data_IF_735286953002
#
_entry.id   IF_735286953002
#
_cell.length_a   1.000
_cell.length_b   1.000
_cell.length_c   1.000
_cell.angle_alpha   90.00
_cell.angle_beta   90.00
_cell.angle_gamma   90.00
#
_symmetry.space_group_name_H-M   'P 1'
#
loop_
_entity.id
_entity.type
_entity.pdbx_description
1 polymer ?
#
# COMPACT_ATOMS: atom_id res chain seq x y z
N UNK A 1 -37.89 0.32 -13.57
CA UNK A 1 -36.77 0.16 -12.16
C UNK A 1 -36.77 -1.53 -12.24
N UNK A 2 -35.35 -1.37 -12.71
CA UNK A 2 -34.73 -2.97 -13.13
C UNK A 2 -34.11 -3.57 -12.21
N UNK A 3 -34.85 -4.59 -11.07
CA UNK A 3 -33.88 -5.18 -10.67
C UNK A 3 -32.53 -5.73 -10.69
N UNK A 4 -32.35 -5.21 -9.31
CA UNK A 4 -30.56 -5.00 -8.56
C UNK A 4 -30.49 -6.91 -8.39
N UNK A 5 -30.67 -7.97 -9.48
CA UNK A 5 -30.73 -9.62 -9.41
C UNK A 5 -29.55 -9.82 -9.98
N UNK A 6 -28.12 -8.97 -9.42
CA UNK A 6 -27.02 -9.93 -9.98
C UNK A 6 -26.39 -10.24 -8.50
N UNK A 7 -25.72 -11.64 -8.65
CA UNK A 7 -25.18 -11.54 -7.41
C UNK A 7 -24.50 -11.01 -7.28
N UNK A 8 -23.56 -10.30 -6.39
CA UNK A 8 -22.75 -9.02 -5.76
C UNK A 8 -21.19 -9.53 -6.29
N UNK A 9 -20.36 -9.13 -6.12
CA UNK A 9 -19.03 -8.98 -5.68
C UNK A 9 -19.01 -9.86 -4.72
N UNK A 10 -17.70 -10.82 -4.75
CA UNK A 10 -17.67 -11.69 -3.49
C UNK A 10 -15.73 -11.37 -3.12
N UNK A 11 -15.38 -11.49 -1.98
CA UNK A 11 -13.68 -11.39 -1.89
C UNK A 11 -13.42 -13.04 -1.09
N UNK A 12 -12.28 -13.41 -1.76
CA UNK A 12 -11.80 -14.43 -0.90
C UNK A 12 -10.33 -13.49 -0.35
N UNK A 13 -10.24 -13.67 1.07
CA UNK A 13 -9.02 -13.43 1.61
C UNK A 13 -7.62 -14.39 2.05
N UNK A 14 -6.34 -14.36 1.97
CA UNK A 14 -5.88 -15.50 2.11
C UNK A 14 -5.39 -15.42 3.86
N UNK A 15 -6.04 -15.86 4.73
CA UNK A 15 -5.72 -15.81 6.49
C UNK A 15 -4.94 -17.38 6.80
N UNK A 16 -4.39 -18.19 6.17
CA UNK A 16 -3.29 -18.97 6.53
C UNK A 16 -2.13 -18.53 7.41
N UNK A 17 -1.49 -19.73 7.51
CA UNK A 17 -0.31 -19.71 8.45
C UNK A 17 0.60 -18.78 7.69
N UNK A 18 0.84 -18.27 6.42
CA UNK A 18 2.12 -17.54 5.84
C UNK A 18 1.54 -16.05 5.17
N UNK A 19 -0.01 -15.84 5.06
CA UNK A 19 -0.13 -14.28 4.67
C UNK A 19 -0.79 -13.39 5.22
N UNK A 20 -1.17 -14.00 6.81
CA UNK A 20 -2.85 -13.63 7.48
C UNK A 20 -1.48 -12.99 9.19
N UNK A 21 -0.19 -13.39 9.13
CA UNK A 21 0.67 -13.76 10.32
C UNK A 21 1.21 -12.07 10.95
N UNK A 22 1.46 -11.34 11.57
CA UNK A 22 2.39 -10.15 12.00
C UNK A 22 3.98 -10.80 11.98
N UNK A 23 4.68 -11.92 11.87
CA UNK A 23 5.89 -12.80 11.47
C UNK A 23 5.76 -12.05 9.98
N UNK A 24 5.01 -12.01 8.66
CA UNK A 24 5.36 -12.28 7.78
C UNK A 24 4.82 -10.74 7.13
N UNK A 25 3.80 -10.34 7.86
CA UNK A 25 3.16 -8.86 7.61
C UNK A 25 3.59 -7.98 9.01
N UNK A 26 4.21 -7.70 9.57
CA UNK A 26 4.17 -6.60 10.45
C UNK A 26 3.71 -5.61 10.47
N UNK A 27 3.31 -5.07 11.56
CA UNK A 27 2.59 -3.38 11.30
C UNK A 27 1.14 -3.68 11.19
N UNK A 28 0.33 -4.89 10.68
CA UNK A 28 -0.93 -4.85 10.04
C UNK A 28 -1.98 -5.74 10.58
N UNK A 29 -3.16 -5.13 11.38
CA UNK A 29 -3.92 -5.53 12.09
C UNK A 29 -4.49 -6.59 11.23
N UNK A 30 -4.68 -7.81 10.80
CA UNK A 30 -5.22 -8.50 9.64
C UNK A 30 -6.59 -8.83 10.93
N UNK A 31 -6.86 -8.70 11.84
CA UNK A 31 -8.47 -9.26 12.20
C UNK A 31 -9.16 -7.55 11.82
N UNK A 32 -8.69 -6.58 12.34
CA UNK A 32 -9.11 -5.38 12.12
C UNK A 32 -10.00 -5.34 10.37
N UNK A 33 -8.41 -5.45 9.66
CA UNK A 33 -8.77 -5.76 8.52
C UNK A 33 -9.88 -6.46 7.75
N UNK A 34 -9.92 -7.63 8.32
CA UNK A 34 -10.71 -8.85 8.07
C UNK A 34 -11.97 -8.37 8.10
N UNK A 35 -12.86 -7.57 9.84
CA UNK A 35 -13.45 -7.38 10.15
C UNK A 35 -14.04 -5.84 8.84
N UNK A 36 -13.57 -5.06 8.95
CA UNK A 36 -13.35 -4.02 7.82
C UNK A 36 -13.88 -4.60 6.47
N UNK A 37 -13.12 -5.59 5.74
CA UNK A 37 -13.85 -6.19 4.40
C UNK A 37 -14.75 -7.03 4.76
N UNK A 38 -15.15 -7.45 5.34
CA UNK A 38 -16.63 -8.02 5.85
C UNK A 38 -18.13 -6.87 6.01
N UNK A 39 -17.39 -5.78 6.15
CA UNK A 39 -18.42 -5.15 6.34
C UNK A 39 -18.58 -3.92 5.39
N UNK A 40 -18.02 -4.29 3.80
CA UNK A 40 -18.69 -3.38 2.72
C UNK A 40 -19.49 -4.19 2.47
N UNK A 41 -20.53 -2.94 1.58
CA UNK A 41 -21.54 -3.43 0.85
C UNK A 41 -21.45 -2.60 -0.38
N UNK A 42 -22.16 -3.59 -1.08
CA UNK A 42 -21.78 -2.48 -2.96
C UNK A 42 -23.12 -1.29 -3.20
N UNK A 43 -22.94 -1.01 -4.10
CA UNK A 43 -23.58 0.67 -4.72
C UNK A 43 -25.18 0.14 -4.14
N UNK A 44 -25.33 -1.24 -4.35
CA UNK A 44 -27.34 -1.51 -3.61
C UNK A 44 -27.37 -1.87 -2.26
N UNK A 45 -26.56 -1.23 -1.46
CA UNK A 45 -26.37 -1.59 -0.34
C UNK A 45 -26.14 -3.14 0.40
N UNK A 46 -25.77 -3.88 -0.04
CA UNK A 46 -25.88 -5.40 -0.49
C UNK A 46 -24.52 -5.53 0.65
N UNK A 47 -24.47 -6.70 1.65
CA UNK A 47 -23.64 -7.25 1.97
C UNK A 47 -22.42 -7.68 1.16
N UNK A 48 -21.30 -7.50 0.79
CA UNK A 48 -20.32 -8.27 -0.11
C UNK A 48 -19.86 -9.09 0.58
N UNK A 49 -19.66 -10.51 -0.01
CA UNK A 49 -19.70 -12.06 0.77
C UNK A 49 -18.27 -12.20 0.69
N UNK A 50 -18.04 -12.41 2.27
CA UNK A 50 -16.30 -12.52 2.29
C UNK A 50 -16.10 -13.76 2.66
N UNK A 51 -15.26 -14.52 2.34
CA UNK A 51 -14.66 -15.80 2.78
C UNK A 51 -13.00 -15.97 3.03
N UNK A 52 -12.51 -16.42 3.76
CA UNK A 52 -11.37 -16.76 4.11
C UNK A 52 -10.72 -18.40 3.73
N UNK A 53 -9.59 -18.24 3.01
CA UNK A 53 -8.93 -19.53 2.68
C UNK A 53 -7.52 -19.41 3.07
N UNK A 54 -7.31 -20.74 3.86
CA UNK A 54 -5.77 -21.38 4.13
C UNK A 54 -4.83 -21.03 3.83
N UNK A 55 -5.01 -21.24 1.99
CA UNK A 55 -3.67 -20.49 1.48
C UNK A 55 -4.32 -20.06 -0.19
N UNK A 56 -3.47 -19.33 -0.90
CA UNK A 56 -3.89 -18.98 -2.23
C UNK A 56 -2.96 -18.76 -3.34
N UNK A 57 -1.98 -20.00 -2.96
CA UNK A 57 -0.25 -20.44 -3.28
C UNK A 57 0.98 -19.41 -3.41
N UNK A 58 0.15 -18.16 -3.42
CA UNK A 58 1.21 -17.01 -3.92
C UNK A 58 2.02 -16.36 -2.66
N UNK A 59 2.44 -17.24 -1.71
CA UNK A 59 2.35 -16.72 -0.53
C UNK A 59 3.73 -15.26 -0.07
N UNK A 60 4.48 -15.25 -1.45
CA UNK A 60 5.43 -14.30 -1.39
C UNK A 60 4.63 -12.51 -1.81
N UNK A 61 3.39 -12.59 -2.29
CA UNK A 61 2.72 -11.22 -2.21
C UNK A 61 2.28 -11.16 -0.75
N UNK A 62 2.19 -12.07 -0.08
CA UNK A 62 1.62 -12.03 1.43
C UNK A 62 -0.01 -11.11 1.34
N UNK A 63 -0.88 -11.19 2.23
CA UNK A 63 -1.88 -10.53 2.62
C UNK A 63 -2.62 -10.43 1.43
N UNK A 64 -3.21 -11.60 0.50
CA UNK A 64 -3.70 -11.78 -0.41
C UNK A 64 -5.30 -11.60 -0.67
N UNK A 65 -5.66 -10.75 -1.43
CA UNK A 65 -7.06 -10.32 -1.73
C UNK A 65 -8.00 -10.97 -2.93
N UNK A 66 -8.72 -11.74 -3.19
CA UNK A 66 -9.29 -11.94 -4.76
C UNK A 66 -10.43 -11.49 -4.88
N UNK A 67 -11.17 -10.15 -5.34
CA UNK A 67 -11.99 -9.93 -6.01
C UNK A 67 -12.83 -10.78 -6.79
N UNK A 68 -13.82 -11.48 -6.66
CA UNK A 68 -14.12 -12.34 -8.09
C UNK A 68 -15.85 -11.15 -8.33
N UNK A 69 -16.01 -10.95 -9.55
CA UNK A 69 -16.65 -10.07 -10.39
C UNK A 69 -17.87 -10.48 -10.24
N UNK A 70 -19.06 -9.60 -10.25
CA UNK A 70 -20.35 -9.69 -9.58
C UNK A 70 -20.98 -10.63 -11.05
N UNK A 71 -22.42 -10.65 -10.73
CA UNK A 71 -23.12 -10.97 -12.28
C UNK A 71 -22.73 -10.27 -13.92
N UNK A 72 -22.83 -9.05 -13.40
CA UNK A 72 -23.36 -8.03 -14.38
C UNK A 72 -21.77 -7.39 -14.59
N UNK A 73 -20.60 -7.97 -13.83
CA UNK A 73 -19.66 -7.75 -14.34
C UNK A 73 -18.74 -8.70 -14.61
N UNK A 74 -19.74 -9.84 -14.74
CA UNK A 74 -18.80 -10.90 -15.64
C UNK A 74 -19.22 -11.05 -16.87
N UNK A 75 -21.01 -10.91 -16.97
CA UNK A 75 -20.94 -10.62 -18.43
C UNK A 75 -20.88 -9.30 -19.23
N UNK A 76 -20.11 -8.79 -18.27
CA UNK A 76 -19.06 -7.70 -19.02
C UNK A 76 -17.71 -7.90 -19.61
N UNK A 77 -17.50 -9.09 -19.01
CA UNK A 77 -16.24 -10.00 -19.41
C UNK A 77 -15.42 -9.87 -18.32
N UNK A 78 -15.39 -9.30 -17.15
CA UNK A 78 -14.91 -8.89 -15.58
C UNK A 78 -14.24 -10.43 -15.12
N UNK A 79 -13.55 -10.00 -15.02
CA UNK A 79 -12.14 -11.77 -14.47
C UNK A 79 -11.73 -11.25 -13.03
N UNK A 80 -11.68 -12.44 -12.18
CA UNK A 80 -11.04 -12.31 -10.68
C UNK A 80 -10.06 -11.60 -10.85
N UNK A 81 -9.78 -10.44 -9.83
CA UNK A 81 -8.55 -9.90 -10.03
C UNK A 81 -8.36 -10.29 -8.59
N UNK A 82 -6.52 -10.47 -8.32
CA UNK A 82 -5.90 -11.03 -7.89
C UNK A 82 -4.76 -9.70 -7.11
N UNK A 83 -5.47 -9.55 -5.61
CA UNK A 83 -4.54 -8.23 -5.26
C UNK A 83 -3.50 -8.61 -3.95
N UNK A 84 -2.47 -8.29 -4.00
CA UNK A 84 -1.03 -9.06 -3.29
C UNK A 84 -0.96 -7.46 -2.52
N UNK A 85 -0.37 -8.02 -1.39
CA UNK A 85 0.53 -6.68 -0.64
C UNK A 85 -0.64 -5.63 -0.04
N UNK A 86 -2.13 -6.36 0.48
CA UNK A 86 -3.26 -5.38 0.72
C UNK A 86 -2.80 -5.00 2.19
N UNK A 87 -1.76 -3.84 2.30
CA UNK A 87 -1.31 -3.84 3.80
C UNK A 87 -1.60 -2.77 4.52
N UNK A 88 -2.00 -1.66 3.49
CA UNK A 88 -2.57 -0.31 3.82
C UNK A 88 -3.68 0.18 3.48
N UNK A 89 -4.13 0.80 4.72
CA UNK A 89 -5.80 1.40 5.00
C UNK A 89 -5.89 2.25 3.67
N UNK A 90 -5.06 3.22 2.96
CA UNK A 90 -5.56 3.50 1.59
C UNK A 90 -5.85 2.80 0.54
N UNK A 91 -5.22 1.20 0.72
CA UNK A 91 -5.75 0.09 -0.34
C UNK A 91 -7.08 -0.57 -0.04
N UNK A 92 -7.72 -0.24 1.71
CA UNK A 92 -8.77 -0.95 1.66
C UNK A 92 -10.03 0.17 1.35
N UNK A 93 -9.44 1.21 1.52
CA UNK A 93 -10.61 2.18 0.84
C UNK A 93 -10.46 2.32 -0.63
N UNK A 94 -9.48 2.18 -0.95
CA UNK A 94 -9.63 2.49 -2.87
C UNK A 94 -10.12 0.51 -3.03
N UNK A 95 -10.46 -0.68 -2.66
CA UNK A 95 -10.93 -1.40 -2.61
C UNK A 95 -12.43 -1.36 -2.53
N UNK A 96 -13.07 -0.30 -1.06
CA UNK A 96 -14.16 -0.77 -0.85
C UNK A 96 -15.06 0.28 -2.09
N UNK A 97 -14.23 1.03 -2.36
CA UNK A 97 -14.75 2.37 -3.86
C UNK A 97 -14.79 1.91 -4.84
N UNK A 98 -13.95 1.16 -4.74
CA UNK A 98 -13.99 0.27 -6.08
C UNK A 98 -15.43 -1.03 -6.42
N UNK A 99 -15.42 -1.72 -4.87
CA UNK A 99 -16.52 -2.35 -5.05
C UNK A 99 -17.85 -1.92 -5.08
N UNK A 100 -17.76 -0.82 -4.81
CA UNK A 100 -19.04 0.14 -4.63
C UNK A 100 -19.61 0.94 -6.13
N UNK A 101 -18.75 0.85 -6.83
CA UNK A 101 -18.83 1.39 -8.29
C UNK A 101 -18.98 -0.26 -8.91
N UNK A 102 -18.87 -0.99 -8.25
CA UNK A 102 -19.34 -2.28 -9.21
C UNK A 102 -18.13 -3.26 -9.26
N UNK A 103 -16.90 -2.80 -9.17
CA UNK A 103 -15.93 -3.61 -9.19
C UNK A 103 -15.53 -4.23 -10.53
N UNK A 104 -14.96 -5.56 -10.81
CA UNK A 104 -14.07 -5.94 -11.85
C UNK A 104 -15.25 -6.31 -13.04
N UNK A 105 -14.86 -5.58 -14.05
CA UNK A 105 -15.63 -5.63 -15.96
C UNK A 105 -17.04 -4.81 -15.33
N UNK A 106 -16.74 -4.03 -14.36
CA UNK A 106 -18.12 -2.66 -14.23
C UNK A 106 -17.26 -1.31 -14.37
N UNK A 107 -16.53 -1.20 -12.68
CA UNK A 107 -15.48 0.09 -12.78
C UNK A 107 -14.15 -0.32 -13.33
N UNK A 108 -13.46 0.57 -13.83
CA UNK A 108 -11.77 0.68 -13.93
C UNK A 108 -10.85 0.29 -13.11
N UNK A 109 -9.91 -0.14 -13.04
CA UNK A 109 -9.28 -0.58 -11.78
C UNK A 109 -8.52 0.46 -11.13
N UNK A 110 -8.58 0.74 -9.69
CA UNK A 110 -8.01 2.30 -9.42
C UNK A 110 -6.39 2.00 -9.41
N UNK A 111 -5.64 2.98 -10.49
CA UNK A 111 -4.16 2.90 -10.21
C UNK A 111 -3.44 2.89 -8.71
N UNK A 112 -4.14 2.95 -7.66
CA UNK A 112 -3.67 2.45 -6.00
C UNK A 112 -3.67 0.89 -6.31
N UNK A 113 -5.01 0.37 -6.72
CA UNK A 113 -4.69 -0.97 -6.63
C UNK A 113 -3.59 -1.75 -8.32
N UNK A 114 -3.55 -1.16 -9.01
CA UNK A 114 -2.83 -1.46 -10.16
C UNK A 114 -1.37 -2.30 -9.97
N UNK A 115 -0.84 -1.51 -9.18
CA UNK A 115 0.46 -2.09 -8.33
C UNK A 115 0.39 -3.51 -7.22
N UNK A 116 -0.94 -3.74 -7.42
CA UNK A 116 -0.80 -4.56 -6.38
C UNK A 116 -1.23 -6.07 -6.84
N UNK A 117 -1.45 -5.69 -8.39
CA UNK A 117 -2.02 -6.67 -9.19
C UNK A 117 -1.19 -7.91 -9.74
N UNK A 118 -1.85 -9.08 -9.04
CA UNK A 118 -1.13 -10.37 -9.30
C UNK A 118 -1.90 -11.17 -9.82
N UNK A 119 -1.43 -12.53 -10.33
CA UNK A 119 -1.88 -13.80 -10.56
C UNK A 119 -2.04 -14.69 -9.50
N UNK A 120 -2.89 -15.69 -9.74
CA UNK A 120 -2.99 -17.31 -9.51
C UNK A 120 -1.58 -17.56 -9.52
N UNK A 121 -0.40 -17.67 -10.61
CA UNK A 121 0.57 -18.18 -11.40
C UNK A 121 1.89 -17.71 -11.29
N UNK A 122 1.67 -16.44 -10.74
CA UNK A 122 2.88 -15.44 -10.57
C UNK A 122 3.89 -16.08 -9.66
N UNK A 123 4.69 -16.11 -10.79
CA UNK A 123 6.16 -16.24 -9.65
C UNK A 123 6.90 -15.98 -9.11
N UNK A 124 7.56 -16.01 -7.94
CA UNK A 124 8.58 -15.49 -7.00
C UNK A 124 9.70 -14.59 -8.30
N UNK A 125 10.17 -13.74 -7.76
CA UNK A 125 11.03 -12.70 -8.23
C UNK A 125 12.47 -13.61 -8.11
N UNK A 126 13.26 -14.07 -9.37
CA UNK A 126 14.48 -14.90 -9.04
C UNK A 126 15.53 -13.57 -8.79
N UNK A 127 15.81 -13.54 -7.39
CA UNK A 127 16.95 -12.72 -6.86
C UNK A 127 18.18 -12.81 -8.60
N UNK A 128 18.24 -11.66 -9.37
CA UNK A 128 19.81 -11.64 -10.04
C UNK A 128 20.62 -12.01 -9.65
N UNK A 129 21.75 -13.59 -10.17
CA UNK A 129 22.69 -13.77 -9.74
C UNK A 129 23.58 -12.44 -10.05
N UNK A 130 24.20 -11.91 -8.81
CA UNK A 130 25.45 -10.54 -8.92
C UNK A 130 26.49 -11.51 -9.65
N UNK A 131 26.63 -11.27 -11.04
CA UNK A 131 27.91 -11.26 -12.08
C UNK A 131 28.65 -10.76 -10.96
N UNK A 132 30.17 -10.88 -10.59
CA UNK A 132 31.31 -10.41 -10.25
C UNK A 132 31.58 -9.72 -11.44
N UNK A 133 31.08 -8.81 -11.68
CA UNK A 133 32.20 -7.98 -12.76
C UNK A 133 32.67 -6.74 -11.98
N UNK A 134 33.89 -6.77 -12.08
CA UNK A 134 35.38 -5.79 -12.00
C UNK A 134 34.67 -4.20 -12.38
N UNK A 135 34.70 -3.74 -11.24
CA UNK A 135 35.14 -1.73 -11.21
C UNK A 135 36.50 -1.73 -11.97
N UNK A 136 35.65 -1.29 -13.58
CA UNK A 136 36.74 -0.52 -14.43
C UNK A 136 36.18 0.60 -15.15
N UNK A 137 37.03 1.67 -14.67
CA UNK A 137 36.02 3.22 -14.74
C UNK A 137 36.39 3.73 -16.00
N UNK A 138 35.64 4.89 -16.32
CA UNK A 138 35.39 5.97 -17.40
C UNK A 138 34.24 6.19 -17.74
N UNK A 139 33.44 7.78 -17.96
CA UNK A 139 34.04 8.50 -16.59
C UNK A 139 33.00 9.95 -16.98
N UNK A 140 32.74 10.89 -16.17
CA UNK A 140 32.44 12.30 -16.66
C UNK A 140 30.71 12.13 -16.90
N UNK A 141 30.03 12.74 -16.21
CA UNK A 141 29.88 14.49 -15.16
C UNK A 141 28.99 14.41 -14.54
N UNK A 142 29.64 14.89 -12.96
CA UNK A 142 28.71 15.48 -12.04
C UNK A 142 28.49 16.82 -12.05
N UNK A 143 27.38 17.55 -11.84
CA UNK A 143 27.50 17.99 -10.22
C UNK A 143 25.67 17.76 -9.68
N UNK A 144 24.88 17.51 -8.19
CA UNK A 144 25.57 18.14 -7.40
C UNK A 144 24.85 17.74 -5.75
N UNK A 145 26.01 17.04 -5.19
CA UNK A 145 25.66 16.34 -4.06
C UNK A 145 26.17 17.60 -2.90
N UNK A 146 24.91 18.87 -2.95
CA UNK A 146 24.45 19.39 -1.39
C UNK A 146 22.70 18.95 -1.13
N UNK A 147 22.84 18.49 -0.40
CA UNK A 147 22.25 19.01 1.10
C UNK A 147 22.04 18.33 1.98
N UNK A 148 22.98 17.84 2.99
CA UNK A 148 23.20 16.99 4.00
C UNK A 148 23.61 17.82 5.22
N UNK A 149 24.73 18.77 4.67
CA UNK A 149 25.35 19.66 5.40
C UNK A 149 24.50 20.85 6.00
N UNK A 150 23.34 21.10 6.33
CA UNK A 150 22.66 22.15 6.00
C UNK A 150 21.90 23.04 7.24
N UNK A 151 21.97 21.81 7.87
CA UNK A 151 21.16 21.62 9.12
C UNK A 151 21.92 21.64 10.93
N UNK A 152 23.38 21.27 10.90
CA UNK A 152 23.93 21.36 11.96
C UNK A 152 25.17 22.36 12.30
N UNK A 153 25.46 23.27 11.08
CA UNK A 153 25.98 24.91 11.09
C UNK A 153 24.86 25.81 11.40
N UNK A 154 23.69 25.77 11.13
CA UNK A 154 22.74 26.74 11.46
C UNK A 154 21.98 26.37 12.70
N UNK A 155 22.71 25.57 13.68
CA UNK A 155 21.93 25.27 15.37
C UNK A 155 23.43 25.92 15.86
N UNK A 156 24.56 26.15 15.17
CA UNK A 156 25.66 26.60 16.16
C UNK A 156 25.90 28.23 16.12
N UNK A 157 24.99 28.71 14.84
CA UNK A 157 25.38 30.13 14.59
C UNK A 157 24.19 31.21 15.50
N UNK A 158 22.94 29.95 15.45
CA UNK A 158 21.75 31.06 16.34
C UNK A 158 22.00 30.59 17.64
N UNK A 159 22.89 30.36 18.35
CA UNK A 159 23.02 29.90 19.76
C UNK A 159 24.14 30.76 20.21
N UNK A 160 24.71 31.69 19.39
CA UNK A 160 26.19 32.62 19.57
C UNK A 160 25.37 33.73 19.50
N UNK A 161 24.49 33.98 18.83
CA UNK A 161 23.99 35.46 18.99
C UNK A 161 23.09 35.94 19.95
N UNK A 162 22.12 34.58 20.08
CA UNK A 162 21.31 34.98 21.50
C UNK A 162 22.39 35.33 22.82
N UNK A 163 23.42 34.62 22.90
CA UNK A 163 24.07 34.67 24.16
C UNK A 163 25.08 36.23 23.99
N UNK A 164 25.07 36.83 22.75
CA UNK A 164 25.41 38.24 22.86
C UNK A 164 24.30 39.63 23.53
N UNK A 165 23.69 38.79 22.99
CA UNK A 165 22.23 39.84 23.39
C UNK A 165 21.53 39.93 24.93
N UNK A 166 21.70 38.55 25.48
CA UNK A 166 21.45 38.69 26.79
C UNK A 166 22.71 39.34 27.78
N UNK A 167 24.71 39.24 27.23
CA UNK A 167 24.85 40.19 28.03
C UNK A 167 25.23 41.35 27.50
N UNK A 168 24.79 42.29 26.61
CA UNK A 168 24.64 43.51 26.48
C UNK A 168 23.43 44.10 27.17
N UNK A 169 22.24 43.72 27.19
CA UNK A 169 21.35 43.63 28.47
C UNK A 169 21.55 43.97 30.33
N UNK A 170 22.19 43.07 30.23
CA UNK A 170 22.67 43.33 32.03
C UNK A 170 24.00 44.38 31.96
N UNK A 171 24.19 45.08 30.51
CA UNK A 171 25.40 45.79 30.83
C UNK A 171 24.23 47.32 30.55
N UNK A 172 23.41 47.28 30.28
CA UNK A 172 22.66 48.75 30.06
C UNK A 172 21.89 48.70 31.22
N UNK A 173 21.95 47.88 32.14
CA UNK A 173 21.13 47.75 33.31
C UNK A 173 21.47 48.32 34.66
N UNK A 174 22.90 48.96 34.89
CA UNK A 174 23.45 49.21 36.10
C UNK A 174 23.81 50.27 35.39
N UNK A 175 23.15 51.88 35.40
CA UNK A 175 23.19 53.23 35.68
C UNK A 175 22.56 53.38 36.55
#
# INVERSE_FOLDING_TARGET
>A
MSAIDGTPCKLTVCRGCCCGTRKKVPGVDHKAQLARLSAIDDHAARRVPVRTSKCLGICFQANVVVVQPSRQGRAAGGNPVWLGRMTENRLLEALDDWIFDGGPGIAPLPALLEEHVTSKDAKKPKKPKKSKKKSEQLGGTEPGKKDKKSKKDKKRAKKAEKKKKEKEKEKAGRA
#
